data_IF_022179640906
#
_entry.id   IF_022179640906
#
_cell.length_a   1.000
_cell.length_b   1.000
_cell.length_c   1.000
_cell.angle_alpha   90.00
_cell.angle_beta   90.00
_cell.angle_gamma   90.00
#
_symmetry.space_group_name_H-M   'P 1'
#
loop_
_entity.id
_entity.type
_entity.pdbx_description
1 polymer ?
#
# COMPACT_ATOMS: atom_id res chain seq x y z
N UNK A 1 -18.40 -34.01 -16.66
CA UNK A 1 -17.04 -34.32 -15.86
C UNK A 1 -16.77 -33.21 -15.42
N UNK A 2 -17.17 -33.00 -14.24
CA UNK A 2 -16.83 -31.85 -12.85
C UNK A 2 -15.45 -31.64 -12.77
N UNK A 3 -14.62 -30.29 -13.26
CA UNK A 3 -13.23 -30.49 -12.92
C UNK A 3 -12.90 -30.05 -11.06
N UNK A 4 -12.12 -30.53 -10.33
CA UNK A 4 -12.12 -30.75 -9.36
C UNK A 4 -11.63 -29.32 -8.62
N UNK A 5 -11.96 -28.49 -7.54
CA UNK A 5 -11.12 -27.24 -7.63
C UNK A 5 -9.82 -27.27 -6.66
N UNK A 6 -9.04 -27.77 -6.72
CA UNK A 6 -8.16 -28.22 -5.88
C UNK A 6 -6.81 -28.26 -6.38
N UNK A 7 -6.74 -27.44 -7.99
CA UNK A 7 -4.89 -27.02 -8.24
C UNK A 7 -4.16 -26.06 -7.91
N UNK A 8 -3.61 -25.91 -6.20
CA UNK A 8 -2.88 -24.58 -5.98
C UNK A 8 -1.39 -24.81 -7.09
N UNK A 9 -1.45 -24.32 -7.71
CA UNK A 9 0.27 -24.32 -8.65
C UNK A 9 1.14 -24.38 -7.02
N UNK A 10 2.18 -25.28 -6.77
CA UNK A 10 3.72 -24.70 -5.84
C UNK A 10 4.15 -23.92 -6.61
N UNK A 11 4.00 -22.47 -6.24
CA UNK A 11 4.66 -21.67 -6.64
C UNK A 11 3.80 -20.03 -6.81
N UNK A 12 3.18 -20.11 -6.18
CA UNK A 12 1.92 -18.59 -5.65
C UNK A 12 2.60 -18.23 -4.82
N UNK A 13 3.51 -17.15 -4.52
CA UNK A 13 3.81 -16.60 -3.21
C UNK A 13 2.70 -15.35 -2.63
N UNK A 14 1.40 -15.51 -3.59
CA UNK A 14 0.34 -14.32 -3.21
C UNK A 14 -1.13 -14.99 -2.87
N UNK A 15 -1.51 -14.81 -1.95
CA UNK A 15 -2.73 -15.15 -1.36
C UNK A 15 -4.00 -14.07 -1.43
N UNK A 16 -5.00 -14.55 -2.27
CA UNK A 16 -6.32 -13.90 -2.10
C UNK A 16 -7.39 -13.62 -1.39
N UNK A 17 -7.43 -12.99 -0.12
CA UNK A 17 -8.48 -12.95 0.70
C UNK A 17 -9.57 -11.60 0.34
N UNK A 18 -10.58 -12.01 0.18
CA UNK A 18 -11.80 -11.12 0.48
C UNK A 18 -12.41 -10.59 1.87
N UNK A 19 -11.79 -9.35 1.97
CA UNK A 19 -12.40 -8.77 3.02
C UNK A 19 -11.86 -7.20 3.15
N UNK A 20 -11.49 -7.08 4.38
CA UNK A 20 -11.43 -5.78 4.96
C UNK A 20 -9.60 -5.75 5.04
N UNK A 21 -9.08 -5.28 3.94
CA UNK A 21 -8.02 -4.84 4.21
C UNK A 21 -7.42 -4.02 5.10
N UNK A 22 -7.69 -3.14 5.85
CA UNK A 22 -7.13 -2.59 7.19
C UNK A 22 -7.58 -3.40 8.40
N UNK A 23 -8.49 -4.82 8.31
CA UNK A 23 -8.59 -5.78 9.47
C UNK A 23 -7.25 -6.33 9.21
N UNK A 24 -6.43 -6.53 8.99
CA UNK A 24 -5.25 -7.09 8.98
C UNK A 24 -4.14 -6.82 10.25
N UNK A 25 -3.80 -8.19 10.62
CA UNK A 25 -3.20 -8.00 12.17
C UNK A 25 -1.85 -6.94 12.12
N UNK A 26 -1.90 -6.04 13.03
CA UNK A 26 -0.86 -5.07 12.93
C UNK A 26 0.63 -5.72 12.66
N UNK A 27 0.79 -6.79 12.73
CA UNK A 27 2.20 -7.22 12.63
C UNK A 27 2.74 -7.42 10.72
N UNK A 28 1.27 -6.78 10.05
CA UNK A 28 1.37 -6.48 8.87
C UNK A 28 1.43 -5.65 8.13
N UNK A 29 2.86 -5.25 6.95
CA UNK A 29 2.51 -4.10 7.17
C UNK A 29 1.78 -3.62 5.65
N UNK A 30 0.96 -2.59 5.41
CA UNK A 30 0.39 -2.47 4.29
C UNK A 30 1.10 -1.62 3.32
N UNK A 31 1.00 -2.01 1.93
CA UNK A 31 1.50 -1.28 0.45
C UNK A 31 0.49 -0.74 -0.19
N UNK A 32 0.07 0.70 -0.58
CA UNK A 32 -0.22 1.14 -1.87
C UNK A 32 0.43 2.05 -2.61
N UNK A 33 -0.17 2.47 -4.00
CA UNK A 33 0.43 3.17 -4.70
C UNK A 33 -0.16 4.75 -4.42
N UNK A 34 0.56 5.67 -4.51
CA UNK A 34 0.04 6.94 -4.57
C UNK A 34 1.18 7.90 -5.88
N UNK A 35 0.55 9.01 -5.90
CA UNK A 35 0.94 10.17 -6.51
C UNK A 35 1.70 11.00 -5.87
N UNK A 36 3.36 11.37 -6.80
CA UNK A 36 3.81 12.51 -6.18
C UNK A 36 3.28 13.62 -5.41
N UNK A 37 2.42 13.83 -6.00
CA UNK A 37 1.85 15.18 -5.17
C UNK A 37 1.08 14.74 -3.26
N UNK A 38 1.11 13.37 -3.12
CA UNK A 38 0.61 13.20 -2.04
C UNK A 38 -0.97 13.41 -1.46
N UNK A 39 -1.37 13.60 -2.76
CA UNK A 39 -2.83 14.17 -2.64
C UNK A 39 -3.70 13.02 -1.78
N UNK A 40 -3.55 12.28 -1.93
CA UNK A 40 -4.69 11.16 -1.49
C UNK A 40 -5.84 11.31 -1.94
N UNK A 41 -6.48 11.39 -2.88
CA UNK A 41 -8.02 12.34 -3.02
C UNK A 41 -9.27 11.65 -3.54
N UNK A 42 -8.65 10.13 -3.84
CA UNK A 42 -9.46 9.09 -4.58
C UNK A 42 -9.47 7.57 -3.86
N UNK A 43 -10.28 6.66 -4.49
CA UNK A 43 -9.96 5.11 -3.95
C UNK A 43 -9.42 5.10 -2.60
N UNK A 44 -8.68 4.28 -2.66
CA UNK A 44 -8.13 3.11 -1.46
C UNK A 44 -6.96 4.56 -0.51
N UNK A 45 -6.59 5.12 -0.90
CA UNK A 45 -5.60 6.25 -0.93
C UNK A 45 -6.54 7.41 0.02
N UNK A 46 -8.02 7.71 -0.07
CA UNK A 46 -8.07 8.13 0.85
C UNK A 46 -9.03 7.40 2.23
N UNK A 47 -8.56 6.13 2.22
CA UNK A 47 -8.84 5.44 3.76
C UNK A 47 -7.96 5.39 4.33
N UNK A 48 -6.53 5.16 3.87
CA UNK A 48 -5.34 5.71 4.05
C UNK A 48 -5.23 6.75 4.87
N UNK A 49 -5.54 7.67 3.99
CA UNK A 49 -5.37 9.37 4.46
C UNK A 49 -6.05 9.28 6.05
N UNK A 50 -7.14 8.87 5.68
CA UNK A 50 -8.07 8.27 7.41
C UNK A 50 -7.95 7.87 8.52
N UNK A 51 -7.40 6.56 8.07
CA UNK A 51 -7.20 5.59 9.45
C UNK A 51 -5.44 6.15 9.88
N UNK A 52 -4.79 6.11 9.20
CA UNK A 52 -3.08 6.58 9.33
C UNK A 52 -2.81 7.97 9.42
N UNK A 53 -3.05 8.64 8.41
CA UNK A 53 -2.62 10.04 8.46
C UNK A 53 -1.44 10.03 7.79
N UNK A 54 -0.41 11.13 8.32
CA UNK A 54 1.08 11.16 7.93
C UNK A 54 1.17 11.49 6.57
N UNK A 55 0.17 12.45 5.90
CA UNK A 55 0.13 12.64 4.86
C UNK A 55 1.81 14.12 4.88
N UNK A 56 1.63 14.91 6.25
CA UNK A 56 2.60 15.68 6.10
C UNK A 56 3.90 15.07 6.31
N UNK A 57 4.62 13.92 6.85
CA UNK A 57 5.49 13.17 6.86
C UNK A 57 6.13 12.89 5.44
N UNK A 58 5.00 12.28 4.92
CA UNK A 58 5.16 11.95 3.44
C UNK A 58 5.65 13.11 2.62
N UNK A 59 5.01 14.19 2.55
CA UNK A 59 5.34 15.66 2.16
C UNK A 59 7.10 15.99 2.44
N UNK A 60 7.00 16.20 3.48
CA UNK A 60 8.25 16.20 4.08
C UNK A 60 9.16 15.03 3.81
N UNK A 61 9.36 13.71 4.03
CA UNK A 61 10.42 12.50 2.82
C UNK A 61 10.06 13.26 1.63
N UNK A 62 9.06 13.43 1.18
CA UNK A 62 9.43 13.73 -0.82
C UNK A 62 10.94 14.65 -1.25
N UNK A 63 11.11 15.62 -1.09
CA UNK A 63 12.10 16.15 -1.65
C UNK A 63 13.43 15.33 -1.52
N UNK A 64 13.57 14.31 -0.27
CA UNK A 64 14.84 13.33 -0.31
C UNK A 64 14.33 12.23 -1.67
N UNK A 65 12.99 11.71 -1.91
CA UNK A 65 13.26 11.02 -2.89
C UNK A 65 12.45 11.21 -4.37
N UNK A 66 12.43 12.57 -4.36
CA UNK A 66 12.43 12.94 -5.59
C UNK A 66 13.35 12.93 -6.79
N UNK A 67 14.85 12.48 -5.76
CA UNK A 67 16.25 12.47 -6.18
C UNK A 67 16.67 11.08 -6.56
N UNK A 68 15.46 9.98 -6.14
CA UNK A 68 16.33 8.57 -5.72
C UNK A 68 15.28 8.00 -6.71
N UNK A 69 14.09 8.01 -7.46
CA UNK A 69 12.97 7.02 -8.27
C UNK A 69 12.56 6.05 -7.01
N UNK A 70 12.41 6.67 -5.70
CA UNK A 70 12.12 5.03 -4.97
C UNK A 70 11.20 5.89 -3.57
N UNK A 71 10.48 4.41 -3.32
CA UNK A 71 9.74 4.17 -2.22
C UNK A 71 9.41 4.97 -0.71
N UNK A 72 8.22 5.53 -0.47
CA UNK A 72 8.00 6.22 0.30
C UNK A 72 7.47 4.89 1.73
N UNK A 73 8.17 5.57 2.86
CA UNK A 73 7.72 4.80 4.24
C UNK A 73 7.64 5.31 5.00
N UNK A 74 6.10 5.22 5.25
CA UNK A 74 5.57 5.99 6.67
C UNK A 74 5.16 4.79 7.54
N UNK A 75 5.86 5.35 8.88
CA UNK A 75 5.95 4.35 9.74
C UNK A 75 4.00 5.09 10.29
N UNK A 76 3.12 4.44 11.06
CA UNK A 76 1.68 4.51 11.42
C UNK A 76 1.81 3.87 12.39
N UNK A 77 0.89 4.33 13.44
CA UNK A 77 0.95 3.39 14.78
C UNK A 77 0.42 2.42 14.53
N UNK A 78 -0.48 1.79 13.84
CA UNK A 78 -1.38 0.25 12.85
C UNK A 78 -0.60 -0.16 12.02
N UNK A 79 0.58 -0.17 11.54
CA UNK A 79 1.81 -0.92 11.31
C UNK A 79 2.64 -0.02 9.96
N UNK A 80 3.33 -0.52 9.39
CA UNK A 80 4.24 0.56 8.10
C UNK A 80 3.50 0.47 6.93
N UNK A 81 3.53 1.50 6.41
CA UNK A 81 3.11 1.82 5.18
C UNK A 81 3.76 2.01 4.09
N UNK A 82 3.85 1.45 3.17
CA UNK A 82 4.96 1.14 2.07
C UNK A 82 3.78 1.82 0.72
N UNK A 83 4.37 3.23 0.19
CA UNK A 83 4.45 3.79 -0.85
C UNK A 83 5.03 4.20 -1.54
N UNK A 84 4.24 3.64 -3.16
CA UNK A 84 4.99 3.39 -3.85
C UNK A 84 4.91 4.37 -4.96
N UNK A 85 5.86 5.27 -5.43
CA UNK A 85 5.92 6.91 -6.15
C UNK A 85 5.26 5.95 -7.95
N UNK A 86 4.02 5.59 -8.43
CA UNK A 86 3.78 5.41 -9.85
C UNK A 86 4.12 6.99 -10.69
N UNK A 87 5.12 6.83 -11.33
CA UNK A 87 5.17 7.38 -12.33
C UNK A 87 4.51 7.41 -13.24
N UNK A 88 3.57 8.09 -13.53
CA UNK A 88 2.18 7.92 -14.71
C UNK A 88 2.76 9.42 -15.37
N UNK A 89 3.54 8.67 -16.31
CA UNK A 89 3.76 9.65 -17.24
C UNK A 89 2.57 10.36 -17.97
#
# INVERSE_FOLDING_TARGET
MAGSPNEDPEGSRITYVKGDLFACPKTDSLAHCISEDCRMGAGIAVLFKKKFGGVQELISQRELWKQLNSCALARASLGLLLYFNIYVQ
#
